data_IF_252495777123
#
_entry.id   IF_252495777123
#
_cell.length_a   1.000
_cell.length_b   1.000
_cell.length_c   1.000
_cell.angle_alpha   90.00
_cell.angle_beta   90.00
_cell.angle_gamma   90.00
#
_symmetry.space_group_name_H-M   'P 1'
#
loop_
_entity.id
_entity.type
_entity.pdbx_description
1 polymer ?
#
# COMPACT_ATOMS: atom_id res chain seq x y z
N UNK A 1 -16.69 12.53 9.47
CA UNK A 1 -15.78 11.19 9.27
C UNK A 1 -17.26 10.48 8.65
N UNK A 2 -17.13 9.63 7.70
CA UNK A 2 -17.45 9.00 7.01
C UNK A 2 -17.89 7.44 7.68
N UNK A 3 -19.07 7.27 7.71
CA UNK A 3 -18.74 5.49 8.37
C UNK A 3 -18.99 4.76 6.83
N UNK A 4 -18.03 3.55 7.18
CA UNK A 4 -17.83 2.65 6.36
C UNK A 4 -19.44 1.49 6.05
N UNK A 5 -19.83 1.64 4.88
CA UNK A 5 -21.42 0.81 5.25
C UNK A 5 -20.60 -0.62 4.59
N UNK A 6 -19.34 -0.96 4.18
CA UNK A 6 -18.98 -2.34 3.95
C UNK A 6 -18.00 -3.01 4.81
N UNK A 7 -17.90 -3.94 6.29
CA UNK A 7 -17.16 -4.22 6.55
C UNK A 7 -15.98 -5.08 6.10
N UNK A 8 -16.24 -6.09 5.13
CA UNK A 8 -15.32 -6.64 4.45
C UNK A 8 -13.71 -5.73 3.75
N UNK A 9 -14.47 -4.77 3.03
CA UNK A 9 -13.75 -3.46 2.49
C UNK A 9 -12.63 -3.26 3.50
N UNK A 10 -13.43 -2.45 4.45
CA UNK A 10 -12.09 -1.80 6.01
C UNK A 10 -11.45 -3.30 6.29
N UNK A 11 -11.88 -4.52 6.22
CA UNK A 11 -11.33 -5.24 7.27
C UNK A 11 -9.88 -5.65 6.15
N UNK A 12 -10.19 -5.52 5.13
CA UNK A 12 -9.16 -5.88 3.90
C UNK A 12 -8.04 -4.51 3.36
N UNK A 13 -8.87 -3.91 3.49
CA UNK A 13 -7.71 -2.27 3.83
C UNK A 13 -6.40 -2.26 4.98
N UNK A 14 -7.02 -3.01 5.97
CA UNK A 14 -6.67 -3.24 7.27
C UNK A 14 -5.12 -3.99 7.34
N UNK A 15 -5.77 -5.42 6.83
CA UNK A 15 -4.91 -6.16 5.83
C UNK A 15 -4.10 -5.66 5.30
N UNK A 16 -3.89 -5.03 3.93
CA UNK A 16 -3.14 -4.11 3.43
C UNK A 16 -2.15 -3.35 4.09
N UNK A 17 -2.57 -2.56 4.54
CA UNK A 17 -2.05 -1.94 5.64
C UNK A 17 -0.94 -2.20 6.40
N UNK A 18 -1.47 -3.80 7.27
CA UNK A 18 0.12 -3.99 8.11
C UNK A 18 0.73 -4.92 7.30
N UNK A 19 0.45 -5.15 5.89
CA UNK A 19 1.75 -5.72 5.19
C UNK A 19 2.59 -4.77 4.51
N UNK A 20 1.60 -3.63 4.28
CA UNK A 20 2.45 -2.75 3.96
C UNK A 20 3.86 -1.84 4.80
N UNK A 21 3.47 -1.98 6.23
CA UNK A 21 4.37 -2.06 7.42
C UNK A 21 5.03 -3.22 7.48
N UNK A 22 4.66 -4.44 8.22
CA UNK A 22 5.62 -5.49 7.91
C UNK A 22 5.81 -6.34 7.39
N UNK A 23 5.80 -6.09 5.85
CA UNK A 23 6.42 -6.78 4.31
C UNK A 23 5.71 -8.44 4.06
N UNK A 24 5.98 -8.69 5.44
CA UNK A 24 5.67 -10.30 5.10
C UNK A 24 5.22 -10.42 6.44
N UNK A 25 3.65 -11.70 6.72
CA UNK A 25 3.22 -11.99 7.86
C UNK A 25 2.43 -13.69 7.42
N UNK A 26 2.39 -13.73 8.51
CA UNK A 26 1.94 -15.71 8.54
C UNK A 26 0.71 -14.96 8.79
N UNK A 27 -0.66 -16.02 8.32
CA UNK A 27 -1.92 -15.42 8.89
C UNK A 27 -2.28 -15.26 10.01
N UNK A 28 -1.40 -16.16 11.21
CA UNK A 28 -1.69 -16.26 12.83
C UNK A 28 -0.94 -14.56 12.77
N UNK A 29 -0.24 -14.16 12.57
CA UNK A 29 0.68 -12.86 12.60
C UNK A 29 -0.35 -11.57 12.02
N UNK A 30 -1.40 -11.73 11.07
CA UNK A 30 -2.38 -10.82 10.40
C UNK A 30 -3.55 -11.09 11.25
N UNK A 31 -4.02 -11.97 12.00
CA UNK A 31 -5.24 -12.08 13.15
C UNK A 31 -4.33 -11.40 14.26
N UNK A 32 -3.44 -11.37 14.59
CA UNK A 32 -3.03 -10.47 16.01
C UNK A 32 -2.94 -9.37 15.91
N UNK A 33 -2.06 -8.73 14.67
CA UNK A 33 -1.90 -7.51 14.00
C UNK A 33 -3.02 -6.82 13.42
N UNK A 34 -3.94 -7.19 13.39
CA UNK A 34 -5.27 -6.26 12.63
C UNK A 34 -6.43 -6.61 13.35
N UNK A 35 -6.32 -7.65 14.80
CA UNK A 35 -7.43 -7.60 15.88
C UNK A 35 -8.67 -8.10 15.13
N UNK A 36 -8.60 -8.30 13.79
CA UNK A 36 -9.79 -8.87 13.16
C UNK A 36 -10.11 -10.66 13.65
N UNK A 37 -11.50 -10.82 13.54
CA UNK A 37 -11.61 -12.09 13.54
C UNK A 37 -10.68 -13.49 12.53
N UNK A 38 -10.79 -14.50 13.30
CA UNK A 38 -9.68 -15.45 12.63
C UNK A 38 -10.61 -16.33 11.43
N UNK A 39 -11.51 -16.02 11.00
CA UNK A 39 -12.71 -16.66 10.01
C UNK A 39 -12.57 -15.39 9.08
N UNK A 40 -12.46 -14.31 9.69
CA UNK A 40 -12.65 -13.01 8.37
C UNK A 40 -11.53 -13.19 7.85
N UNK A 41 -10.50 -13.35 8.33
CA UNK A 41 -9.00 -13.18 8.07
C UNK A 41 -8.83 -13.85 7.13
N UNK A 42 -8.77 -15.47 6.92
CA UNK A 42 -8.47 -16.68 6.40
C UNK A 42 -9.67 -16.57 5.24
N UNK A 43 -11.07 -16.16 5.13
CA UNK A 43 -11.55 -15.86 3.90
C UNK A 43 -11.04 -14.69 3.25
N UNK A 44 -10.97 -13.32 3.58
CA UNK A 44 -10.17 -11.95 2.93
C UNK A 44 -8.92 -12.58 2.65
N UNK A 45 -8.07 -13.39 2.81
CA UNK A 45 -7.10 -13.62 2.46
C UNK A 45 -6.97 -14.54 1.10
N UNK A 46 -7.67 -15.45 1.74
CA UNK A 46 -8.14 -16.30 0.09
C UNK A 46 -8.71 -15.72 -0.85
N UNK A 47 -9.63 -15.06 -0.80
CA UNK A 47 -10.09 -13.70 -1.75
C UNK A 47 -8.67 -13.19 -2.78
N UNK A 48 -8.24 -12.52 -0.83
CA UNK A 48 -7.52 -11.58 -2.14
C UNK A 48 -6.02 -12.02 -2.62
N UNK A 49 -6.08 -13.36 -2.33
CA UNK A 49 -4.96 -14.30 -3.47
C UNK A 49 -4.93 -14.44 -4.74
N UNK A 50 -6.85 -14.71 -4.46
CA UNK A 50 -7.45 -14.94 -6.12
C UNK A 50 -7.63 -13.71 -7.06
N UNK A 51 -7.71 -12.57 -6.03
CA UNK A 51 -7.98 -11.24 -7.10
C UNK A 51 -6.11 -10.79 -7.18
N UNK A 52 -5.32 -11.41 -6.59
CA UNK A 52 -3.83 -11.12 -6.89
C UNK A 52 -3.12 -9.95 -6.44
N UNK A 53 -4.57 -9.55 -5.54
CA UNK A 53 -3.54 -8.53 -4.39
C UNK A 53 -2.91 -9.06 -3.17
N UNK A 54 -2.49 -10.41 -2.85
CA UNK A 54 -1.87 -10.88 -2.22
C UNK A 54 -1.40 -12.02 -2.63
N UNK A 55 0.10 -12.31 -2.05
CA UNK A 55 0.64 -13.64 -2.55
C UNK A 55 0.77 -14.70 -1.11
N UNK A 56 0.73 -16.23 -1.23
CA UNK A 56 1.13 -17.31 -0.41
C UNK A 56 2.57 -17.37 -0.90
N UNK A 57 3.68 -17.44 0.05
CA UNK A 57 4.84 -17.60 -0.06
C UNK A 57 5.06 -19.11 0.09
N UNK A 58 6.11 -19.75 -0.54
CA UNK A 58 6.49 -21.41 -0.05
C UNK A 58 6.78 -21.75 1.29
N UNK A 59 6.84 -20.18 2.40
CA UNK A 59 6.91 -20.71 3.46
C UNK A 59 5.77 -20.34 4.70
N UNK A 60 4.79 -19.80 3.65
CA UNK A 60 3.59 -19.81 3.96
C UNK A 60 3.21 -18.22 4.81
N UNK A 61 4.63 -17.36 4.71
CA UNK A 61 3.98 -15.78 4.53
C UNK A 61 3.14 -15.55 3.81
N UNK A 62 2.31 -14.17 3.54
CA UNK A 62 1.59 -13.44 3.04
C UNK A 62 2.69 -11.97 2.59
N UNK A 63 2.28 -11.63 1.59
CA UNK A 63 2.93 -10.56 1.24
C UNK A 63 1.67 -9.36 0.00
N UNK A 64 2.05 -8.47 -0.09
CA UNK A 64 1.59 -7.41 -0.88
C UNK A 64 1.99 -7.90 -2.57
N UNK A 65 0.96 -7.77 -3.23
CA UNK A 65 1.48 -8.57 -5.00
C UNK A 65 1.28 -7.95 -5.96
N UNK A 66 0.80 -8.43 -7.05
CA UNK A 66 1.55 -7.45 -8.22
C UNK A 66 0.07 -6.71 -8.54
N UNK A 67 -1.32 -6.86 -8.41
CA UNK A 67 -2.11 -6.05 -8.96
C UNK A 67 -1.95 -5.08 -8.42
N UNK A 68 -1.54 -4.95 -6.71
CA UNK A 68 -1.49 -3.35 -6.44
C UNK A 68 -0.39 -2.63 -6.96
N UNK A 69 0.65 -3.15 -7.47
CA UNK A 69 1.69 -2.69 -8.05
C UNK A 69 0.74 -1.83 -9.75
N UNK A 70 0.00 -2.47 -10.52
CA UNK A 70 -0.79 -2.15 -11.52
C UNK A 70 -1.51 -1.42 -11.28
N UNK A 71 -2.45 -1.63 -10.14
CA UNK A 71 -3.17 0.06 -9.47
C UNK A 71 -2.59 1.15 -9.24
N UNK A 72 -1.40 1.07 -8.16
CA UNK A 72 -0.73 2.22 -7.79
C UNK A 72 0.06 2.99 -9.00
N UNK A 73 -0.01 2.00 -10.19
CA UNK A 73 1.06 2.82 -11.34
C UNK A 73 0.11 3.69 -11.87
N UNK A 74 -1.21 2.77 -12.41
CA UNK A 74 -2.08 3.97 -12.72
C UNK A 74 -2.57 5.07 -12.15
N UNK A 75 -2.41 4.74 -10.90
CA UNK A 75 -3.11 6.26 -9.71
C UNK A 75 -2.21 7.23 -9.92
N UNK A 76 -0.93 6.84 -10.21
CA UNK A 76 0.30 7.86 -9.89
C UNK A 76 0.02 8.42 -11.26
N UNK A 77 -0.18 8.04 -12.46
CA UNK A 77 -0.36 8.09 -13.81
C UNK A 77 -1.46 9.07 -13.95
N UNK A 78 -2.90 8.70 -13.14
CA UNK A 78 -3.99 9.56 -13.21
C UNK A 78 -3.82 11.18 -11.88
N UNK A 79 -2.34 11.34 -11.07
CA UNK A 79 -2.54 12.39 -10.60
C UNK A 79 -1.73 13.35 -11.44
N UNK A 80 -1.63 13.05 -12.32
CA UNK A 80 -0.73 13.85 -13.19
C UNK A 80 0.50 14.95 -12.44
N UNK A 81 0.80 15.01 -11.22
CA UNK A 81 1.31 15.60 -10.69
C UNK A 81 3.10 15.57 -10.61
N UNK A 82 3.56 13.84 -11.06
CA UNK A 82 4.33 13.53 -11.20
C UNK A 82 5.62 14.27 -11.67
N UNK A 83 5.08 14.19 -13.51
CA UNK A 83 5.57 15.15 -14.23
C UNK A 83 5.49 16.82 -14.20
N UNK A 84 4.83 17.32 -13.18
CA UNK A 84 4.94 18.63 -13.42
C UNK A 84 5.84 18.78 -11.58
N UNK A 85 6.04 17.47 -11.36
CA UNK A 85 6.85 17.95 -9.55
C UNK A 85 8.14 17.53 -9.91
N UNK A 86 8.55 15.79 -10.78
CA UNK A 86 9.52 15.82 -10.99
C UNK A 86 10.24 16.66 -11.45
N UNK A 87 10.96 18.01 -12.03
CA UNK A 87 11.71 18.59 -12.32
C UNK A 87 12.26 19.21 -11.55
N UNK A 88 11.12 19.76 -10.71
CA UNK A 88 11.18 20.72 -9.27
C UNK A 88 12.25 20.06 -8.41
N UNK A 89 11.77 18.64 -8.42
CA UNK A 89 12.60 17.72 -7.25
C UNK A 89 14.25 17.62 -8.03
N UNK A 90 14.65 17.55 -8.92
CA UNK A 90 15.83 17.69 -9.83
C UNK A 90 16.40 18.55 -9.53
N UNK A 91 15.95 19.98 -9.78
CA UNK A 91 16.47 21.28 -9.32
C UNK A 91 16.85 21.52 -7.73
N UNK A 92 15.83 20.54 -7.39
CA UNK A 92 16.24 20.60 -5.40
C UNK A 92 17.76 19.72 -5.38
N UNK A 93 17.92 18.66 -6.20
CA UNK A 93 19.06 17.63 -5.80
C UNK A 93 19.91 18.28 -6.07
N UNK A 94 20.02 18.84 -7.46
CA UNK A 94 20.66 19.78 -8.01
C UNK A 94 21.67 21.03 -6.85
N UNK A 95 20.51 21.59 -6.55
CA UNK A 95 21.01 23.08 -6.16
C UNK A 95 21.26 22.44 -4.26
N UNK A 96 20.87 21.09 -3.64
CA UNK A 96 21.30 20.89 -2.30
C UNK A 96 22.59 19.41 -2.30
N UNK A 97 22.84 19.58 -3.41
CA UNK A 97 23.80 18.12 -3.55
C UNK A 97 22.92 17.10 -2.42
N UNK A 98 21.62 16.79 -2.79
CA UNK A 98 20.77 15.40 -2.38
C UNK A 98 21.19 14.27 -3.71
N UNK A 99 21.21 12.80 -2.88
CA UNK A 99 21.51 12.30 -3.58
C UNK A 99 20.01 11.53 -4.33
N UNK A 100 18.82 11.94 -3.10
CA UNK A 100 17.35 11.42 -3.40
C UNK A 100 16.16 12.61 -3.10
N UNK A 101 15.49 12.60 -3.65
CA UNK A 101 14.35 13.57 -3.88
C UNK A 101 13.24 12.78 -3.55
N UNK A 102 12.10 13.08 -2.55
CA UNK A 102 11.04 12.42 -2.81
C UNK A 102 9.65 13.57 -2.62
N UNK A 103 8.71 13.90 -3.34
CA UNK A 103 7.22 14.60 -3.02
C UNK A 103 6.61 13.56 -2.51
N UNK A 104 5.53 13.79 -1.59
CA UNK A 104 4.49 13.52 -0.91
C UNK A 104 3.61 13.88 -1.16
N UNK A 105 2.28 13.52 -1.23
CA UNK A 105 0.95 14.13 -1.16
C UNK A 105 0.59 14.21 0.12
N UNK A 106 -0.08 14.88 0.88
CA UNK A 106 -0.71 14.97 2.08
C UNK A 106 -2.68 14.68 1.93
N UNK A 107 -2.77 13.33 2.36
CA UNK A 107 -4.16 13.64 2.45
C UNK A 107 -4.80 12.76 3.49
N UNK A 108 -5.63 12.74 3.80
CA UNK A 108 -6.10 12.71 5.38
C UNK A 108 -5.45 12.53 6.45
N UNK A 109 -4.64 13.50 6.73
CA UNK A 109 -3.14 13.06 7.64
C UNK A 109 -2.18 12.03 7.17
N UNK A 110 -2.03 11.53 5.71
CA UNK A 110 -1.65 10.34 5.60
C UNK A 110 -0.41 11.12 4.92
N UNK A 111 0.61 10.83 4.57
CA UNK A 111 1.56 11.31 3.23
C UNK A 111 2.06 10.15 2.47
N UNK A 112 1.48 10.79 1.41
CA UNK A 112 2.17 9.35 0.00
C UNK A 112 3.22 9.93 -0.49
N UNK A 113 3.99 9.00 -1.12
CA UNK A 113 5.29 9.32 -2.24
C UNK A 113 4.55 9.48 -3.40
N UNK A 114 4.67 10.14 -4.17
CA UNK A 114 3.95 9.92 -5.81
C UNK A 114 5.62 10.24 -6.78
N UNK A 115 6.67 10.40 -6.50
CA UNK A 115 7.54 11.11 -7.33
C UNK A 115 9.12 10.62 -6.43
N UNK A 116 9.90 9.71 -7.13
CA UNK A 116 11.37 9.48 -6.62
C UNK A 116 12.00 9.92 -7.47
N UNK A 117 12.75 10.74 -7.04
CA UNK A 117 14.73 10.91 -7.86
C UNK A 117 15.66 10.84 -6.95
#
# INVERSE_FOLDING_TARGET
MSTIRVPALERALRILEVLQKNRRCTISELISLTSLPRSSVYVLVDDMIKLRLLRQNSDKTIQLWVKLVSLGSSAQESLDLSEIISPYLEKLIDSVDCLVANFGIMDDDKAYYVALK
#
